data_IF_829819411280
#
_entry.id   IF_829819411280
#
_cell.length_a   1.000
_cell.length_b   1.000
_cell.length_c   1.000
_cell.angle_alpha   90.00
_cell.angle_beta   90.00
_cell.angle_gamma   90.00
#
_symmetry.space_group_name_H-M   'P 1'
#
loop_
_entity.id
_entity.type
_entity.pdbx_description
1 polymer ?
#
# COMPACT_ATOMS: atom_id res chain seq x y z
N UNK A 1 -19.38 28.24 -17.07
CA UNK A 1 -18.84 27.51 -15.38
C UNK A 1 -19.44 26.10 -14.98
N UNK A 2 -20.68 25.83 -15.16
CA UNK A 2 -20.84 24.39 -15.22
C UNK A 2 -20.62 23.14 -15.83
N UNK A 3 -19.81 23.46 -17.26
CA UNK A 3 -19.52 22.57 -18.08
C UNK A 3 -18.15 22.21 -17.17
N UNK A 4 -17.46 23.59 -17.11
CA UNK A 4 -15.75 22.58 -16.13
C UNK A 4 -15.90 22.02 -14.60
N UNK A 5 -16.73 21.76 -14.02
CA UNK A 5 -16.85 21.32 -12.66
C UNK A 5 -17.10 20.10 -12.61
N UNK A 6 -17.71 19.95 -14.20
CA UNK A 6 -18.08 17.91 -13.78
C UNK A 6 -17.11 17.21 -14.13
N UNK A 7 -15.97 18.23 -15.60
CA UNK A 7 -14.99 17.84 -15.69
C UNK A 7 -13.89 17.15 -14.72
N UNK A 8 -13.99 18.39 -13.83
CA UNK A 8 -12.81 17.99 -12.57
C UNK A 8 -13.27 16.93 -11.64
N UNK A 9 -14.59 16.97 -11.14
CA UNK A 9 -15.48 16.24 -10.69
C UNK A 9 -15.14 14.28 -10.96
N UNK A 10 -15.07 14.08 -12.15
CA UNK A 10 -14.39 13.00 -13.24
C UNK A 10 -13.25 12.60 -12.72
N UNK A 11 -12.37 13.36 -13.16
CA UNK A 11 -10.63 13.83 -12.81
C UNK A 11 -10.68 13.46 -11.47
N UNK A 12 -11.19 14.04 -10.78
CA UNK A 12 -11.11 13.90 -9.17
C UNK A 12 -11.47 12.31 -8.52
N UNK A 13 -12.66 11.89 -9.17
CA UNK A 13 -13.04 10.33 -9.09
C UNK A 13 -12.03 9.60 -9.29
N UNK A 14 -11.13 9.61 -10.58
CA UNK A 14 -9.96 8.73 -11.48
C UNK A 14 -8.90 8.83 -10.74
N UNK A 15 -8.81 10.06 -9.97
CA UNK A 15 -7.50 9.81 -8.99
C UNK A 15 -7.81 9.23 -7.89
N UNK A 16 -8.53 9.73 -7.05
CA UNK A 16 -8.88 8.87 -5.98
C UNK A 16 -8.66 6.85 -6.27
N UNK A 17 -9.56 6.58 -7.07
CA UNK A 17 -9.63 4.73 -7.87
C UNK A 17 -8.48 4.56 -7.56
N UNK A 18 -7.34 5.56 -8.86
CA UNK A 18 -6.11 5.24 -8.39
C UNK A 18 -5.25 5.16 -7.84
N UNK A 19 -5.28 5.80 -6.51
CA UNK A 19 -4.84 5.78 -4.99
C UNK A 19 -4.97 4.12 -4.35
N UNK A 20 -6.09 4.35 -4.97
CA UNK A 20 -6.85 3.16 -3.68
C UNK A 20 -6.22 1.80 -4.36
N UNK A 21 -6.25 1.99 -5.87
CA UNK A 21 -5.63 0.89 -6.33
C UNK A 21 -4.43 0.43 -6.46
N UNK A 22 -3.27 1.78 -6.36
CA UNK A 22 -1.76 2.00 -5.95
C UNK A 22 -1.38 1.80 -4.59
N UNK A 23 -2.58 1.92 -4.03
CA UNK A 23 -2.44 1.41 -2.27
C UNK A 23 -2.27 0.08 -1.88
N UNK A 24 -3.58 -0.49 -2.50
CA UNK A 24 -3.89 -1.90 -2.47
C UNK A 24 -2.74 -2.57 -3.54
N UNK A 25 -1.97 -2.60 -4.19
CA UNK A 25 -0.79 -3.03 -5.50
C UNK A 25 0.42 -2.89 -4.32
N UNK A 26 0.56 -2.01 -3.66
CA UNK A 26 1.81 -1.23 -3.32
C UNK A 26 1.62 -2.27 -1.90
N UNK A 27 0.67 -2.26 -0.69
CA UNK A 27 0.25 -3.08 0.11
C UNK A 27 0.87 -4.62 -0.16
N UNK A 28 0.07 -5.63 -1.17
CA UNK A 28 0.44 -7.01 -1.49
C UNK A 28 1.93 -7.19 -1.97
N UNK A 29 2.53 -6.10 -3.08
CA UNK A 29 3.36 -6.24 -3.44
C UNK A 29 4.53 -6.22 -2.34
N UNK A 30 4.64 -5.64 -1.40
CA UNK A 30 5.48 -5.25 -0.26
C UNK A 30 5.72 -6.08 0.57
N UNK A 31 4.10 -7.06 0.97
CA UNK A 31 4.21 -8.33 1.66
C UNK A 31 5.06 -9.56 0.94
N UNK A 32 4.32 -9.31 -0.40
CA UNK A 32 4.94 -10.78 -1.39
C UNK A 32 6.81 -10.91 -1.21
N UNK A 33 7.42 -9.35 -1.25
CA UNK A 33 8.31 -9.21 -1.73
C UNK A 33 9.43 -9.04 -0.32
N UNK A 34 8.73 -8.63 0.82
CA UNK A 34 9.44 -8.45 1.85
C UNK A 34 9.38 -10.04 2.39
N UNK A 35 8.75 -11.01 2.44
CA UNK A 35 8.80 -12.45 2.73
C UNK A 35 9.11 -13.16 1.92
N UNK A 36 9.74 -12.72 0.65
CA UNK A 36 10.77 -13.50 -0.11
C UNK A 36 12.05 -12.64 -0.15
N UNK A 37 11.94 -11.56 0.78
CA UNK A 37 13.47 -11.24 1.44
C UNK A 37 13.67 -11.57 2.48
N UNK A 38 13.23 -11.95 3.20
CA UNK A 38 13.26 -12.78 4.83
C UNK A 38 13.20 -13.63 5.11
N UNK A 39 14.60 -14.04 5.21
CA UNK A 39 15.09 -15.23 5.11
C UNK A 39 14.24 -16.43 6.83
N UNK A 40 14.28 -17.55 6.18
CA UNK A 40 13.55 -18.16 7.00
C UNK A 40 11.78 -17.75 7.46
N UNK A 41 11.77 -16.72 6.44
CA UNK A 41 9.77 -16.35 6.53
C UNK A 41 9.23 -17.63 5.92
N UNK A 42 8.25 -17.78 7.03
CA UNK A 42 7.17 -18.78 6.54
C UNK A 42 5.73 -18.39 5.85
N UNK A 43 4.93 -17.86 5.05
CA UNK A 43 4.19 -17.35 4.67
C UNK A 43 2.70 -18.22 5.22
N UNK A 44 3.13 -19.53 5.76
CA UNK A 44 1.56 -20.47 6.31
C UNK A 44 1.93 -20.59 7.86
N UNK A 45 3.06 -19.99 8.73
CA UNK A 45 3.66 -20.15 9.69
C UNK A 45 3.54 -18.72 10.37
N UNK A 46 3.68 -17.60 9.87
CA UNK A 46 4.58 -16.41 10.16
C UNK A 46 3.03 -15.41 10.34
N UNK A 47 3.14 -14.21 10.61
CA UNK A 47 1.57 -13.07 10.45
C UNK A 47 2.70 -11.99 9.36
N UNK A 48 1.81 -11.46 8.85
CA UNK A 48 2.16 -10.44 7.89
C UNK A 48 3.29 -9.19 8.99
N UNK A 49 2.51 -8.98 10.00
CA UNK A 49 2.87 -8.11 10.88
C UNK A 49 4.90 -8.57 11.51
N UNK A 50 5.35 -9.75 11.44
CA UNK A 50 6.35 -10.07 11.33
C UNK A 50 7.43 -9.04 10.29
N UNK A 51 6.93 -9.16 9.29
CA UNK A 51 8.03 -8.37 8.39
C UNK A 51 8.13 -6.76 8.90
N UNK A 52 7.65 -6.23 9.65
CA UNK A 52 7.76 -4.70 9.96
C UNK A 52 7.76 -5.20 11.36
N UNK A 53 7.68 -6.19 12.01
CA UNK A 53 8.26 -5.94 13.48
C UNK A 53 9.41 -5.03 14.56
N UNK A 54 9.62 -4.87 15.20
CA UNK A 54 10.89 -4.08 15.37
C UNK A 54 11.66 -5.14 15.63
N UNK A 55 13.02 -5.16 14.91
CA UNK A 55 14.34 -5.89 14.66
C UNK A 55 14.46 -7.16 13.17
N UNK A 56 12.97 -7.07 12.62
CA UNK A 56 12.63 -7.51 11.69
C UNK A 56 13.56 -7.03 10.22
N UNK A 57 14.39 -7.80 9.97
CA UNK A 57 15.28 -7.48 8.65
C UNK A 57 14.47 -6.56 7.55
N UNK A 58 13.67 -6.94 7.10
CA UNK A 58 12.75 -6.08 6.45
C UNK A 58 11.88 -4.97 6.90
N UNK A 59 12.15 -4.77 7.89
CA UNK A 59 11.32 -3.24 9.05
C UNK A 59 11.42 -1.98 8.12
N UNK A 60 12.53 -1.61 7.82
CA UNK A 60 13.16 -0.54 6.95
C UNK A 60 12.81 -0.44 5.98
N UNK A 61 12.28 -1.26 5.29
CA UNK A 61 11.88 -1.12 3.78
C UNK A 61 10.34 -1.36 4.07
N UNK A 62 9.77 -2.04 4.85
CA UNK A 62 8.31 -2.57 4.97
C UNK A 62 7.25 -1.20 5.53
N UNK A 63 7.77 -0.58 6.66
CA UNK A 63 7.16 0.30 7.35
C UNK A 63 6.85 1.58 6.39
N UNK A 64 7.82 2.39 5.74
CA UNK A 64 7.52 3.04 5.17
C UNK A 64 6.62 3.40 3.89
N UNK A 65 6.79 1.80 3.67
CA UNK A 65 5.96 1.29 1.97
C UNK A 65 4.34 1.19 2.31
N UNK A 66 3.97 0.52 3.56
CA UNK A 66 2.98 0.56 4.37
C UNK A 66 2.02 1.91 5.06
N UNK A 67 2.96 2.53 4.91
CA UNK A 67 2.87 3.47 5.47
C UNK A 67 2.44 4.69 4.05
N UNK A 68 2.96 4.91 3.13
CA UNK A 68 2.65 5.68 1.77
C UNK A 68 1.16 4.85 1.65
N UNK A 69 1.29 3.33 1.52
CA UNK A 69 0.30 2.55 0.79
C UNK A 69 -1.32 2.83 1.94
N UNK A 70 -0.93 3.38 3.22
CA UNK A 70 -2.23 3.59 3.94
C UNK A 70 -2.78 4.98 3.55
N UNK A 71 -1.93 5.81 3.68
CA UNK A 71 -2.23 7.00 2.91
C UNK A 71 -2.82 7.45 1.41
N UNK A 72 -2.70 6.53 0.63
CA UNK A 72 -2.79 6.32 -0.62
C UNK A 72 -4.57 5.82 -0.12
N UNK A 73 -4.80 4.28 0.21
CA UNK A 73 -6.34 4.02 1.04
C UNK A 73 -6.58 4.80 1.35
N UNK A 74 -6.13 5.74 2.26
CA UNK A 74 -7.17 6.76 2.87
C UNK A 74 -7.63 7.89 2.21
N UNK A 75 -6.98 8.15 0.92
CA UNK A 75 -7.64 9.35 0.27
C UNK A 75 -8.42 8.30 -0.76
N UNK A 76 -8.20 7.34 -0.79
CA UNK A 76 -9.82 6.84 -1.69
C UNK A 76 -10.84 6.61 -0.75
N UNK A 77 -10.56 6.54 0.33
CA UNK A 77 -12.09 5.97 1.43
C UNK A 77 -12.55 7.05 1.48
#
# INVERSE_FOLDING_TARGET
MKLCMADSGEKTRVYLLLCGIVGSLLYFGTDLFAGLRYEGYSFTSQAISELFAIGAPTSGLVVPIYTLSSLLNLAFA
#
